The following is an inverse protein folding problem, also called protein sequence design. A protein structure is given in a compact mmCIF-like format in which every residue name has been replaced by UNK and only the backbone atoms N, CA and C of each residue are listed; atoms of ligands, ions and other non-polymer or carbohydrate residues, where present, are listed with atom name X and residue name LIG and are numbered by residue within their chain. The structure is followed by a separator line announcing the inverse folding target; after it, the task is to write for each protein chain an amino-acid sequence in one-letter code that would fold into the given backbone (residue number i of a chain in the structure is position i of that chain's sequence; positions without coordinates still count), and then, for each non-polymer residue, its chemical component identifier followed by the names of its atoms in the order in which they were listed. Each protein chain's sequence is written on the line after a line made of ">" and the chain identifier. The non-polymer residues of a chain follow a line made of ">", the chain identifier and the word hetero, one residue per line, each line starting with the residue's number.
data_IF_536371363362
#
_entry.id   IF_536371363362
#
_cell.length_a   1.000
_cell.length_b   1.000
_cell.length_c   1.000
_cell.angle_alpha   90.00
_cell.angle_beta   90.00
_cell.angle_gamma   90.00
#
_symmetry.space_group_name_H-M   'P 1'
#
loop_
_entity.id
_entity.type
_entity.pdbx_description
1 polymer ?
#
# COMPACT_ATOMS: atom_id res chain seq x y z
N UNK A 1 9.26 5.78 -28.42
CA UNK A 1 8.94 4.10 -28.21
C UNK A 1 8.27 3.18 -28.05
N UNK A 2 7.22 4.08 -27.38
CA UNK A 2 6.07 3.69 -26.46
C UNK A 2 5.20 3.04 -27.69
N UNK A 3 5.02 4.37 -28.97
CA UNK A 3 4.29 3.72 -30.06
C UNK A 3 4.78 2.49 -31.00
N UNK A 4 6.25 2.83 -30.94
CA UNK A 4 6.98 1.27 -31.89
C UNK A 4 6.84 0.20 -31.25
N UNK A 5 6.65 -0.12 -29.93
CA UNK A 5 6.35 -1.02 -29.28
C UNK A 5 5.14 -1.51 -29.32
N UNK A 6 4.26 -0.55 -28.79
CA UNK A 6 2.84 -0.80 -29.12
C UNK A 6 2.36 -1.31 -30.48
N UNK A 7 2.35 -0.70 -30.73
CA UNK A 7 1.74 -0.48 -32.61
C UNK A 7 2.01 -1.90 -33.24
N UNK A 8 3.68 -2.37 -33.06
CA UNK A 8 4.43 -3.51 -33.64
C UNK A 8 3.69 -4.65 -32.79
N UNK A 9 3.94 -4.76 -31.80
CA UNK A 9 3.29 -5.73 -30.28
C UNK A 9 2.18 -5.94 -30.55
N UNK A 10 1.37 -5.14 -30.60
CA UNK A 10 -0.08 -5.50 -30.63
C UNK A 10 -0.46 -5.98 -32.11
N UNK A 11 0.16 -5.60 -33.22
CA UNK A 11 -0.78 -6.03 -34.46
C UNK A 11 0.17 -7.67 -34.36
N UNK A 12 1.58 -7.50 -33.92
CA UNK A 12 1.58 -9.36 -34.16
C UNK A 12 1.11 -10.47 -33.02
N UNK A 13 0.52 -9.79 -32.21
CA UNK A 13 -0.11 -10.89 -30.86
C UNK A 13 -1.71 -10.81 -31.31
N UNK A 14 -1.89 -9.70 -32.04
CA UNK A 14 -3.50 -10.02 -32.40
C UNK A 14 -3.42 -10.76 -33.46
N UNK A 15 -2.50 -11.14 -34.39
CA UNK A 15 -2.65 -11.95 -35.77
C UNK A 15 -1.95 -13.23 -34.54
N UNK A 16 -1.50 -13.35 -34.38
CA UNK A 16 -0.75 -14.89 -33.52
C UNK A 16 -2.43 -15.40 -32.71
N UNK A 17 -2.69 -15.03 -32.06
CA UNK A 17 -3.68 -15.32 -30.92
C UNK A 17 -5.02 -15.22 -31.48
N UNK A 18 -5.28 -14.86 -32.72
CA UNK A 18 -6.73 -14.87 -33.44
C UNK A 18 -6.54 -16.75 -34.47
N UNK A 19 -7.87 -16.91 -33.11
CA UNK A 19 -8.51 -18.77 -33.59
C UNK A 19 -8.95 -18.17 -35.22
N UNK A 20 -8.44 -19.34 -36.23
CA UNK A 20 -9.17 -19.31 -37.51
C UNK A 20 -10.76 -19.00 -37.32
N UNK A 21 -11.21 -18.44 -37.89
CA UNK A 21 -12.88 -17.81 -38.07
C UNK A 21 -13.30 -17.51 -37.25
N UNK A 22 -12.26 -16.45 -36.12
CA UNK A 22 -12.92 -15.99 -34.88
C UNK A 22 -12.87 -14.72 -35.34
N UNK A 23 -14.12 -13.91 -35.92
CA UNK A 23 -14.05 -12.41 -35.72
C UNK A 23 -14.07 -11.69 -34.76
N UNK A 24 -13.13 -10.45 -34.81
CA UNK A 24 -12.78 -9.96 -33.52
C UNK A 24 -11.82 -10.27 -32.85
N UNK A 25 -11.31 -9.40 -31.32
CA UNK A 25 -10.31 -8.58 -30.50
C UNK A 25 -9.24 -8.66 -31.08
N UNK A 26 -8.46 -7.34 -29.72
CA UNK A 26 -7.21 -7.08 -30.25
C UNK A 26 -6.37 -7.78 -29.06
N UNK A 27 -5.17 -8.04 -29.11
CA UNK A 27 -4.45 -8.06 -28.09
C UNK A 27 -3.15 -7.12 -28.28
N UNK A 28 -3.73 -6.03 -27.63
CA UNK A 28 -2.94 -4.69 -27.34
C UNK A 28 -1.51 -5.11 -26.09
N UNK A 29 -0.45 -4.91 -26.79
CA UNK A 29 1.00 -4.73 -25.98
C UNK A 29 1.41 -3.61 -25.88
N UNK A 30 1.83 -3.41 -24.78
CA UNK A 30 2.76 -1.92 -24.39
C UNK A 30 3.36 -1.98 -22.99
N UNK A 31 4.47 -1.31 -23.11
CA UNK A 31 5.57 -1.15 -22.26
C UNK A 31 4.58 -1.45 -20.49
N UNK A 32 4.08 -0.38 -20.53
CA UNK A 32 3.13 -0.26 -18.85
C UNK A 32 2.21 -1.14 -18.99
N UNK A 33 1.34 -1.04 -20.02
CA UNK A 33 -0.05 -2.07 -19.58
C UNK A 33 0.27 -3.08 -19.36
N UNK A 34 1.01 -4.10 -19.83
CA UNK A 34 1.36 -5.36 -19.88
C UNK A 34 2.18 -6.03 -18.95
N UNK A 35 3.32 -4.99 -18.42
CA UNK A 35 3.69 -5.35 -17.17
C UNK A 35 2.70 -5.09 -15.76
N UNK A 36 2.07 -4.23 -16.03
CA UNK A 36 0.73 -3.97 -14.96
C UNK A 36 -0.45 -5.33 -14.95
N UNK A 37 -0.63 -5.67 -16.33
CA UNK A 37 -1.50 -7.01 -16.50
C UNK A 37 -1.23 -7.93 -16.05
N UNK A 38 0.49 -8.46 -15.89
CA UNK A 38 0.94 -9.28 -15.66
C UNK A 38 1.64 -9.40 -14.06
N UNK A 39 1.41 -8.17 -13.38
CA UNK A 39 0.89 -8.81 -12.25
C UNK A 39 -0.53 -9.04 -11.45
N UNK A 40 -1.29 -8.94 -11.92
CA UNK A 40 -2.78 -8.94 -12.20
C UNK A 40 -2.71 -10.74 -12.05
N UNK A 41 -2.39 -11.03 -13.43
CA UNK A 41 -2.01 -12.61 -13.87
C UNK A 41 -1.64 -13.73 -12.95
N UNK A 42 -0.22 -12.95 -12.63
CA UNK A 42 0.80 -13.69 -11.64
C UNK A 42 0.22 -13.78 -10.08
N UNK A 43 -1.16 -12.83 -9.55
CA UNK A 43 -1.77 -12.48 -8.42
C UNK A 43 -2.85 -14.09 -8.77
N UNK A 44 -3.48 -13.55 -9.76
CA UNK A 44 -4.56 -14.77 -9.69
C UNK A 44 -3.98 -15.90 -10.01
N UNK A 45 -3.61 -16.33 -10.35
CA UNK A 45 -2.02 -17.74 -10.60
C UNK A 45 -1.86 -18.13 -9.14
N UNK A 46 -1.12 -17.19 -8.15
CA UNK A 46 -0.94 -17.40 -7.02
C UNK A 46 -1.82 -17.89 -6.03
N UNK A 47 -3.10 -17.14 -6.10
CA UNK A 47 -4.01 -17.49 -5.39
C UNK A 47 -4.73 -18.75 -6.08
N UNK A 48 -5.00 -19.03 -7.28
CA UNK A 48 -5.34 -20.52 -8.07
C UNK A 48 -4.55 -21.42 -7.32
N UNK A 49 -3.35 -21.58 -7.16
CA UNK A 49 -2.17 -22.53 -6.97
C UNK A 49 -1.92 -22.49 -5.30
N UNK A 50 -2.49 -21.58 -4.93
CA UNK A 50 -2.00 -21.64 -3.41
C UNK A 50 -2.94 -22.95 -2.75
N UNK A 51 -2.01 -23.58 -1.53
CA UNK A 51 -2.40 -24.93 -0.92
C UNK A 51 -2.64 -24.31 0.02
N UNK A 52 -3.88 -23.57 0.91
CA UNK A 52 -3.97 -23.84 2.76
C UNK A 52 -2.87 -24.57 3.63
N UNK A 53 -2.50 -24.51 4.12
CA UNK A 53 -1.39 -25.15 5.28
C UNK A 53 -2.04 -24.74 6.77
N UNK A 54 -2.74 -26.01 7.44
CA UNK A 54 -2.73 -26.05 8.80
C UNK A 54 -1.42 -25.12 9.32
N UNK A 55 -1.54 -24.48 10.60
CA UNK A 55 -0.93 -24.02 11.37
C UNK A 55 -1.56 -23.75 12.90
N UNK A 56 -0.86 -23.89 13.74
CA UNK A 56 -1.16 -23.88 15.15
C UNK A 56 -0.85 -22.94 16.32
N UNK A 57 -1.84 -21.76 16.73
CA UNK A 57 -1.31 -21.23 17.59
C UNK A 57 -2.01 -21.11 18.99
N UNK A 58 -1.74 -20.86 20.48
CA UNK A 58 -1.91 -21.42 21.51
C UNK A 58 -1.45 -19.68 22.51
N UNK A 59 -3.19 -19.63 22.70
CA UNK A 59 -3.24 -18.35 23.62
C UNK A 59 -2.80 -18.93 24.65
N UNK A 60 -2.69 -18.57 25.77
CA UNK A 60 -2.91 -18.71 27.37
C UNK A 60 -3.09 -17.28 28.33
N UNK A 61 -4.20 -17.26 28.79
CA UNK A 61 -4.39 -16.43 29.97
C UNK A 61 -3.78 -16.26 31.09
N UNK A 62 -3.60 -15.09 31.73
CA UNK A 62 -2.76 -15.34 32.76
C UNK A 62 -3.25 -14.24 33.88
N UNK A 63 -3.54 -14.41 34.93
CA UNK A 63 -3.47 -13.15 36.06
C UNK A 63 -2.48 -12.25 36.82
N UNK A 64 -1.69 -10.85 36.44
CA UNK A 64 -1.41 -10.23 37.42
C UNK A 64 -1.46 -9.39 37.87
N UNK A 65 -1.71 -9.23 39.46
CA UNK A 65 -1.85 -8.28 39.69
C UNK A 65 -3.34 -7.96 40.13
N UNK A 66 -4.12 -8.78 39.58
CA UNK A 66 -5.57 -8.97 39.75
C UNK A 66 -6.26 -8.54 38.57
N UNK A 67 -5.13 -8.27 37.40
CA UNK A 67 -5.63 -8.18 36.07
C UNK A 67 -5.73 -9.03 34.74
N UNK A 68 -6.73 -9.75 34.32
CA UNK A 68 -6.33 -10.51 33.13
C UNK A 68 -5.70 -10.03 32.31
N UNK A 69 -4.84 -10.74 31.68
CA UNK A 69 -4.08 -10.54 30.07
C UNK A 69 -3.79 -12.04 29.57
N UNK A 70 -2.98 -12.08 28.28
CA UNK A 70 -3.14 -13.02 27.39
C UNK A 70 -1.62 -12.78 26.70
N UNK A 71 -1.02 -14.03 27.14
CA UNK A 71 0.32 -14.43 26.02
C UNK A 71 -0.08 -14.91 24.98
N UNK A 72 0.77 -15.17 23.88
CA UNK A 72 0.76 -16.51 22.87
C UNK A 72 2.02 -17.00 23.25
N UNK A 73 2.00 -18.37 23.34
CA UNK A 73 3.42 -19.72 22.75
C UNK A 73 4.20 -18.78 21.92
N UNK A 74 5.48 -19.02 21.91
CA UNK A 74 6.21 -18.99 21.33
C UNK A 74 7.15 -20.56 21.14
N UNK A 75 6.10 -21.01 19.50
CA UNK A 75 6.62 -22.15 19.19
C UNK A 75 8.43 -22.14 19.09
N UNK A 76 8.83 -23.28 19.57
CA UNK A 76 10.42 -23.94 18.82
C UNK A 76 10.45 -24.04 17.45
N UNK A 77 11.33 -23.28 17.18
CA UNK A 77 11.64 -23.11 15.46
C UNK A 77 11.77 -24.36 15.06
N UNK A 78 12.09 -25.62 15.48
CA UNK A 78 12.29 -27.04 14.58
C UNK A 78 10.74 -27.15 14.36
N UNK A 79 9.71 -26.89 14.96
CA UNK A 79 7.85 -27.14 14.92
C UNK A 79 7.88 -26.04 13.96
N UNK A 80 8.15 -25.23 13.52
CA UNK A 80 7.59 -24.20 12.52
C UNK A 80 7.77 -24.06 11.09
N UNK A 81 7.25 -23.72 10.11
CA UNK A 81 7.82 -23.11 9.00
C UNK A 81 8.45 -21.92 8.33
N UNK A 82 8.55 -21.30 7.20
CA UNK A 82 9.61 -20.24 7.20
C UNK A 82 9.14 -19.08 7.66
N UNK A 83 7.48 -18.76 8.20
CA UNK A 83 6.78 -17.64 8.49
C UNK A 83 7.27 -17.88 9.79
N UNK A 84 7.61 -18.48 10.63
CA UNK A 84 7.86 -18.79 12.45
C UNK A 84 6.41 -19.14 12.93
N UNK A 85 5.16 -19.49 12.09
CA UNK A 85 4.26 -20.97 12.53
C UNK A 85 4.70 -22.00 12.98
N UNK A 86 3.74 -22.37 14.04
CA UNK A 86 4.00 -23.73 14.10
C UNK A 86 3.44 -24.81 13.46
N UNK A 87 3.70 -25.77 12.78
CA UNK A 87 3.09 -26.87 11.64
C UNK A 87 3.19 -28.42 12.51
N UNK A 88 3.21 -28.04 13.99
CA UNK A 88 3.33 -29.68 14.67
C UNK A 88 1.86 -29.38 15.30
N UNK A 89 1.19 -30.16 15.18
CA UNK A 89 0.42 -30.30 16.31
C UNK A 89 -0.03 -31.22 17.47
N UNK A 90 1.18 -32.29 17.80
CA UNK A 90 1.43 -32.64 18.52
C UNK A 90 2.04 -31.83 19.50
N UNK A 91 3.61 -31.07 18.97
CA UNK A 91 3.78 -30.18 19.90
C UNK A 91 2.86 -28.82 20.52
N UNK A 92 2.02 -28.68 20.02
CA UNK A 92 0.77 -27.61 20.32
C UNK A 92 0.25 -28.03 21.36
N UNK A 93 -0.13 -29.55 21.19
CA UNK A 93 -0.96 -30.30 22.67
C UNK A 93 -0.19 -30.71 23.73
N UNK A 94 1.36 -30.96 23.67
CA UNK A 94 2.26 -30.98 24.90
C UNK A 94 2.46 -30.09 25.55
N UNK A 95 2.20 -28.77 25.06
CA UNK A 95 2.61 -27.52 25.01
C UNK A 95 1.66 -27.03 26.00
N UNK A 96 0.57 -27.25 25.52
CA UNK A 96 -1.10 -26.72 26.43
C UNK A 96 -0.80 -27.97 27.57
N UNK A 97 -0.59 -28.89 27.34
CA UNK A 97 -0.75 -30.08 28.54
C UNK A 97 0.02 -29.20 29.68
N UNK A 98 1.66 -28.87 29.32
CA UNK A 98 2.50 -28.84 30.24
C UNK A 98 2.24 -27.59 31.11
N UNK A 99 1.39 -26.19 30.19
CA UNK A 99 1.37 -25.02 30.63
C UNK A 99 0.19 -25.01 31.30
N UNK A 100 -1.08 -25.74 31.35
CA UNK A 100 -1.82 -26.36 32.59
C UNK A 100 -1.40 -27.13 33.39
N UNK A 101 -0.61 -28.09 33.43
CA UNK A 101 -0.32 -28.39 34.45
C UNK A 101 0.72 -27.92 35.64
N UNK A 102 1.58 -26.87 35.04
CA UNK A 102 2.60 -25.96 35.49
C UNK A 102 1.99 -24.67 36.56
N UNK A 103 0.70 -24.61 35.84
CA UNK A 103 -0.55 -23.68 36.43
C UNK A 103 0.07 -22.00 36.71
N UNK A 104 1.42 -21.82 36.64
CA UNK A 104 1.44 -20.57 36.98
C UNK A 104 2.81 -20.59 35.29
N UNK A 105 2.95 -19.42 35.30
CA UNK A 105 3.96 -18.47 34.28
C UNK A 105 5.20 -17.72 35.21
N UNK A 106 6.12 -17.54 35.24
CA UNK A 106 7.14 -16.92 35.77
C UNK A 106 7.23 -15.77 34.38
N UNK A 107 7.32 -14.54 35.19
CA UNK A 107 8.22 -13.55 33.86
C UNK A 107 9.73 -13.52 33.75
N UNK A 108 9.68 -13.70 32.74
CA UNK A 108 11.20 -13.85 32.52
C UNK A 108 11.96 -12.52 31.96
N UNK A 109 10.85 -11.58 31.60
CA UNK A 109 11.60 -10.09 31.09
C UNK A 109 10.38 -8.92 30.96
N UNK A 110 10.39 -7.71 31.10
CA UNK A 110 9.47 -6.76 30.94
C UNK A 110 10.17 -5.62 30.09
N UNK A 111 9.91 -5.11 29.09
CA UNK A 111 10.28 -4.19 28.24
C UNK A 111 9.43 -3.03 27.83
N UNK A 112 9.64 -2.27 27.90
CA UNK A 112 8.39 -0.79 27.31
C UNK A 112 8.98 0.21 27.03
N UNK A 113 8.52 0.09 25.40
CA UNK A 113 9.29 1.46 24.33
C UNK A 113 8.05 2.32 24.22
N UNK A 114 8.70 3.47 24.20
CA UNK A 114 7.92 4.93 23.83
C UNK A 114 7.77 4.93 22.74
N UNK A 115 6.72 4.79 21.62
CA UNK A 115 6.70 4.90 20.62
C UNK A 115 6.39 6.23 20.06
N UNK A 116 6.69 7.03 19.17
CA UNK A 116 5.95 8.49 18.58
C UNK A 116 5.93 7.96 17.12
N UNK A 117 4.83 8.46 17.01
CA UNK A 117 4.68 8.22 15.30
C UNK A 117 3.82 9.35 14.74
N UNK A 118 4.76 9.82 13.65
CA UNK A 118 4.62 11.03 13.06
C UNK A 118 3.26 10.76 11.80
N UNK A 119 2.36 11.95 11.70
CA UNK A 119 1.21 11.84 11.10
C UNK A 119 1.48 11.40 9.14
N UNK A 120 0.92 10.84 8.73
CA UNK A 120 0.79 10.68 7.47
C UNK A 120 0.90 11.99 6.61
N UNK A 121 1.69 11.85 5.39
CA UNK A 121 2.24 13.23 4.68
C UNK A 121 0.44 13.58 4.07
N UNK A 122 0.63 14.66 3.80
CA UNK A 122 -0.09 15.09 2.54
C UNK A 122 -0.39 14.17 1.22
N UNK A 123 -1.42 13.96 0.49
CA UNK A 123 -1.30 13.30 -0.46
C UNK A 123 -0.73 13.73 -1.80
N UNK A 124 -0.17 13.05 -2.27
CA UNK A 124 -0.17 12.49 -3.66
C UNK A 124 -0.51 11.66 -4.48
N UNK A 125 -1.26 11.56 -6.06
CA UNK A 125 -2.26 11.27 -6.27
C UNK A 125 -2.73 10.13 -6.15
N UNK A 126 -1.32 9.20 -6.11
CA UNK A 126 -1.51 7.81 -6.12
C UNK A 126 -1.89 6.96 -4.58
N UNK A 127 -1.67 7.74 -3.55
CA UNK A 127 -1.47 7.85 -2.06
C UNK A 127 -2.78 7.98 -1.81
N UNK A 128 -3.35 8.84 -2.47
CA UNK A 128 -4.81 9.26 -2.58
C UNK A 128 -5.72 8.75 -3.41
N UNK A 129 -5.57 8.06 -4.24
CA UNK A 129 -6.31 6.70 -4.96
C UNK A 129 -6.26 5.64 -4.26
N UNK A 130 -5.02 5.21 -3.30
CA UNK A 130 -4.86 4.38 -2.45
C UNK A 130 -6.53 4.70 -1.17
N UNK A 131 -6.35 5.52 -0.98
CA UNK A 131 -6.81 5.71 0.41
C UNK A 131 -8.53 5.66 0.19
N UNK A 132 -8.80 6.39 -0.94
CA UNK A 132 -10.45 6.72 -1.24
C UNK A 132 -10.61 5.28 -2.00
N UNK A 133 -9.77 4.08 -2.67
CA UNK A 133 -10.12 2.97 -2.61
C UNK A 133 -10.36 2.46 -1.71
N UNK A 134 -9.75 2.32 -0.41
CA UNK A 134 -9.63 1.57 0.74
C UNK A 134 -11.00 2.02 1.05
N UNK A 135 -11.16 3.47 1.70
CA UNK A 135 -12.36 3.98 1.95
C UNK A 135 -13.65 3.76 1.44
N UNK A 136 -14.02 4.19 -0.07
CA UNK A 136 -14.82 4.51 -0.52
C UNK A 136 -15.09 3.28 -1.69
N UNK A 137 -13.96 2.81 -2.20
CA UNK A 137 -14.14 1.62 -3.32
C UNK A 137 -14.08 2.54 -4.80
N UNK A 138 -13.67 3.58 -4.72
CA UNK A 138 -13.32 4.60 -6.11
C UNK A 138 -12.10 4.01 -6.82
N UNK A 139 -12.58 4.32 -7.94
CA UNK A 139 -11.45 3.74 -8.99
C UNK A 139 -10.81 5.19 -8.98
N UNK A 140 -9.38 4.25 -9.42
CA UNK A 140 -8.75 5.39 -10.11
C UNK A 140 -8.68 6.62 -10.97
N UNK A 141 -9.33 6.11 -11.88
CA UNK A 141 -9.82 7.42 -12.55
C UNK A 141 -10.81 8.20 -11.81
N UNK A 142 -11.73 7.96 -11.50
CA UNK A 142 -12.49 8.48 -10.82
C UNK A 142 -12.21 9.23 -9.79
N UNK A 143 -11.19 9.24 -8.80
CA UNK A 143 -10.54 9.69 -8.47
C UNK A 143 -9.52 10.90 -8.97
N UNK A 144 -8.99 10.40 -9.90
CA UNK A 144 -8.09 11.78 -10.66
C UNK A 144 -9.22 12.77 -11.15
N UNK A 145 -10.50 12.52 -12.06
CA UNK A 145 -11.57 13.31 -11.89
C UNK A 145 -11.79 14.30 -10.94
N UNK A 146 -12.18 13.31 -10.04
CA UNK A 146 -13.13 14.20 -8.83
C UNK A 146 -11.69 15.41 -8.47
N UNK A 147 -10.36 14.47 -8.37
CA UNK A 147 -8.85 15.84 -7.65
C UNK A 147 -8.59 16.79 -8.75
N UNK A 148 -9.18 16.73 -10.18
CA UNK A 148 -9.44 17.85 -10.99
C UNK A 148 -10.58 18.42 -11.15
N UNK A 149 -11.37 18.19 -10.90
CA UNK A 149 -12.87 19.13 -10.30
C UNK A 149 -12.06 19.86 -9.30
N UNK A 150 -11.87 19.29 -8.21
CA UNK A 150 -11.58 20.14 -6.79
C UNK A 150 -10.47 21.27 -7.27
N UNK A 151 -9.08 21.31 -8.22
CA UNK A 151 -8.63 21.71 -8.75
C UNK A 151 -9.00 23.00 -9.42
N UNK A 152 -9.40 22.46 -11.03
CA UNK A 152 -9.78 23.55 -11.57
C UNK A 152 -10.99 23.99 -11.60
N UNK A 153 -12.12 23.49 -11.23
CA UNK A 153 -13.36 23.75 -11.17
C UNK A 153 -13.98 24.59 -9.58
N UNK A 154 -13.36 24.27 -8.61
CA UNK A 154 -13.83 24.52 -7.00
C UNK A 154 -12.64 25.11 -6.76
N UNK A 155 -11.51 25.46 -7.05
CA UNK A 155 -10.34 25.95 -6.90
C UNK A 155 -9.56 25.73 -5.33
N UNK A 156 -10.49 24.62 -4.76
CA UNK A 156 -10.26 24.09 -3.44
C UNK A 156 -8.59 23.05 -2.78
N UNK A 157 -8.33 22.54 -3.54
CA UNK A 157 -7.04 22.41 -3.79
C UNK A 157 -5.96 22.59 -4.61
N UNK A 158 -4.79 22.68 -4.08
CA UNK A 158 -3.75 22.29 -4.96
C UNK A 158 -3.61 21.02 -6.28
N UNK A 159 -2.85 21.34 -6.73
CA UNK A 159 -2.63 21.23 -8.34
C UNK A 159 -2.18 19.23 -8.13
N UNK A 160 -3.36 18.36 -8.90
CA UNK A 160 -3.58 17.18 -8.11
C UNK A 160 -2.61 15.99 -9.10
N UNK A 161 -2.24 15.99 -10.08
CA UNK A 161 -1.39 15.08 -10.86
C UNK A 161 0.05 15.18 -10.14
N UNK A 162 0.56 15.50 -8.42
CA UNK A 162 1.51 15.12 -8.12
C UNK A 162 1.96 14.09 -7.44
N UNK A 163 3.36 13.81 -7.49
CA UNK A 163 4.30 13.03 -7.15
C UNK A 163 4.71 12.73 -5.70
N UNK A 164 4.49 14.04 -5.48
CA UNK A 164 5.20 14.16 -3.80
C UNK A 164 3.92 14.69 -2.65
N UNK A 165 4.78 13.97 -1.78
CA UNK A 165 3.86 14.38 -0.71
C UNK A 165 4.33 15.25 0.31
N UNK A 166 5.46 16.28 0.04
CA UNK A 166 6.20 17.33 1.04
C UNK A 166 5.21 18.58 0.31
N UNK A 167 5.83 19.73 1.07
CA UNK A 167 5.56 21.23 1.20
C UNK A 167 7.18 21.52 1.10
N UNK A 168 6.83 22.77 0.01
CA UNK A 168 8.10 23.76 -0.03
C UNK A 168 8.26 24.53 1.65
N UNK A 169 9.45 24.57 2.13
CA UNK A 169 9.20 25.74 3.21
C UNK A 169 8.99 26.33 3.38
N UNK A 170 8.81 27.22 2.25
CA UNK A 170 8.71 29.04 1.94
C UNK A 170 6.91 29.02 2.38
N UNK A 171 6.54 27.66 1.70
CA UNK A 171 4.70 27.87 1.85
C UNK A 171 4.02 27.57 3.33
N UNK A 172 5.52 27.72 3.99
CA UNK A 172 5.04 27.52 5.98
C UNK A 172 3.96 29.04 6.01
N UNK A 173 4.76 30.15 4.68
CA UNK A 173 4.19 31.43 5.74
C UNK A 173 2.21 31.40 5.45
N UNK A 174 1.91 30.43 4.27
CA UNK A 174 0.65 30.68 4.15
C UNK A 174 -0.32 29.92 4.60
N UNK A 175 0.20 28.76 6.09
CA UNK A 175 -0.67 28.00 6.73
C UNK A 175 -1.88 28.83 7.37
N UNK A 176 -1.53 30.28 8.18
CA UNK A 176 -2.41 30.99 8.54
C UNK A 176 -3.96 31.55 7.83
N UNK A 177 -3.39 31.52 5.84
CA UNK A 177 -4.59 31.74 5.34
C UNK A 177 -5.32 30.32 4.63
N UNK A 178 -4.28 29.42 4.91
CA UNK A 178 -5.18 28.50 4.56
C UNK A 178 -6.00 27.53 5.68
N UNK A 179 -5.60 28.14 6.78
CA UNK A 179 -6.69 27.74 7.81
C UNK A 179 -7.81 28.76 8.57
N UNK A 180 -7.55 30.02 7.79
CA UNK A 180 -8.40 30.97 7.52
C UNK A 180 -9.36 30.76 6.76
N UNK A 181 -9.33 29.90 5.59
CA UNK A 181 -9.98 29.61 4.26
C UNK A 181 -11.34 28.45 4.67
N UNK A 182 -10.62 28.01 5.49
CA UNK A 182 -10.65 26.21 5.82
C UNK A 182 -11.78 26.94 7.07
N UNK A 183 -11.43 27.67 7.98
CA UNK A 183 -12.62 28.10 8.67
C UNK A 183 -13.88 28.60 8.00
N UNK A 184 -13.87 29.59 6.98
CA UNK A 184 -14.67 29.86 5.75
C UNK A 184 -15.00 29.49 5.02
N UNK A 185 -15.09 27.66 4.73
CA UNK A 185 -15.46 27.03 4.12
C UNK A 185 -16.93 26.17 4.54
N UNK A 186 -16.76 26.41 6.45
CA UNK A 186 -17.82 25.56 6.85
C UNK A 186 -17.30 25.53 8.02
N UNK A 187 -18.87 25.28 8.80
CA UNK A 187 -18.55 24.46 10.86
C UNK A 187 -17.69 23.28 10.50
N UNK A 188 -17.79 22.41 9.23
CA UNK A 188 -17.49 21.28 9.83
C UNK A 188 -16.22 21.12 10.10
N UNK A 189 -14.69 22.15 9.39
CA UNK A 189 -13.43 22.14 10.41
C UNK A 189 -13.03 22.57 11.06
N UNK A 190 -14.15 23.74 11.98
CA UNK A 190 -13.58 24.47 13.02
C UNK A 190 -13.37 23.60 14.38
N UNK A 191 -14.11 22.34 14.24
CA UNK A 191 -13.40 21.60 15.72
C UNK A 191 -12.51 21.23 15.50
N UNK A 192 -11.98 20.48 14.51
CA UNK A 192 -10.50 20.18 13.98
C UNK A 192 -9.59 21.11 14.20
N UNK A 193 -10.05 22.36 13.60
CA UNK A 193 -8.98 23.73 13.82
C UNK A 193 -8.75 23.85 14.77
N UNK A 194 -9.45 23.51 15.53
CA UNK A 194 -9.45 24.13 17.59
C UNK A 194 -7.84 23.03 18.46
N UNK A 195 -8.14 22.22 17.74
CA UNK A 195 -7.19 20.78 18.13
C UNK A 195 -5.55 21.39 17.56
N UNK A 196 -5.24 21.81 16.36
CA UNK A 196 -4.06 21.89 15.66
C UNK A 196 -3.38 23.23 16.13
N UNK A 197 -2.17 23.23 15.97
CA UNK A 197 -1.10 24.31 16.30
C UNK A 197 -0.59 24.73 14.72
N UNK A 198 -1.01 26.29 14.25
CA UNK A 198 -0.39 26.76 13.34
C UNK A 198 0.59 27.14 13.19
N UNK A 199 1.53 26.98 14.16
CA UNK A 199 2.61 27.36 14.49
C UNK A 199 3.58 25.98 14.13
N UNK A 200 3.47 24.85 14.67
CA UNK A 200 3.81 23.61 13.80
C UNK A 200 4.63 23.36 12.80
N UNK A 201 5.59 23.06 12.88
CA UNK A 201 6.27 22.62 11.33
C UNK A 201 6.59 21.09 11.94
N UNK A 202 6.03 19.94 11.16
CA UNK A 202 6.21 19.01 10.85
C UNK A 202 7.36 18.90 9.73
N UNK A 203 7.36 16.87 9.63
CA UNK A 203 8.23 17.12 8.75
C UNK A 203 7.94 17.00 7.13
N UNK A 204 6.55 17.71 6.69
CA UNK A 204 6.34 18.01 5.44
C UNK A 204 7.21 18.78 4.70
N UNK A 205 7.50 19.88 5.69
CA UNK A 205 8.15 21.16 4.79
C UNK A 205 9.62 20.94 5.01
N UNK A 206 9.70 20.39 3.37
CA UNK A 206 10.93 20.04 2.91
C UNK A 206 11.34 20.05 1.39
N UNK A 207 12.11 21.08 1.30
CA UNK A 207 12.52 21.92 -0.07
C UNK A 207 13.85 20.41 -0.77
N UNK A 208 14.05 19.77 0.19
CA UNK A 208 15.40 19.09 -0.52
C UNK A 208 14.17 17.17 -0.86
N UNK A 209 12.98 17.40 -0.79
CA UNK A 209 11.95 16.00 -0.78
C UNK A 209 10.85 16.49 -2.32
N UNK A 210 11.41 18.02 -2.80
CA UNK A 210 10.24 18.75 -3.30
C UNK A 210 10.91 18.05 -4.58
N UNK A 211 9.69 17.66 -5.80
CA UNK A 211 9.64 16.81 -6.86
C UNK A 211 9.55 18.12 -8.14
N UNK A 212 8.82 18.26 -9.32
CA UNK A 212 8.20 19.40 -9.96
C UNK A 212 7.34 19.98 -9.55
N UNK A 213 6.53 19.24 -8.13
CA UNK A 213 5.12 19.97 -7.86
C UNK A 213 5.24 19.07 -6.31
N UNK A 214 4.45 19.63 -5.42
CA UNK A 214 4.55 19.63 -3.79
C UNK A 214 3.14 18.57 -4.19
N UNK A 215 2.83 18.25 -2.51
CA UNK A 215 1.20 17.97 -2.16
C UNK A 215 0.82 18.29 -2.61
N UNK A 216 -0.48 17.59 -2.78
CA UNK A 216 -1.85 18.14 -2.72
C UNK A 216 -2.51 18.68 -1.27
N UNK A 217 -2.95 19.75 -1.35
CA UNK A 217 -3.54 20.23 0.16
C UNK A 217 -4.96 21.79 -0.47
N UNK A 218 -5.47 21.76 0.56
CA UNK A 218 -6.34 22.81 0.33
C UNK A 218 -5.89 24.25 -0.16
N UNK A 219 -6.77 25.25 -0.40
CA UNK A 219 -6.10 26.48 -1.28
C UNK A 219 -6.31 27.47 0.02
N UNK A 220 -5.74 28.33 -0.40
CA UNK A 220 -6.05 29.77 0.52
C UNK A 220 -7.30 30.52 0.32
N UNK A 221 -8.36 29.37 -0.45
CA UNK A 221 -9.47 30.52 -0.74
C UNK A 221 -10.45 29.58 -0.21
N UNK A 222 -11.82 30.11 0.45
CA UNK A 222 -12.54 28.96 1.05
C UNK A 222 -13.36 28.35 0.16
N UNK A 223 -13.36 26.65 0.29
CA UNK A 223 -14.43 26.09 -1.06
C UNK A 223 -15.85 27.19 -0.70
N UNK A 224 -16.40 26.38 -1.44
CA UNK A 224 -17.96 26.25 -1.85
C UNK A 224 -18.80 25.16 -1.54
N UNK A 225 -18.76 24.62 -0.37
CA UNK A 225 -19.28 23.16 -0.81
C UNK A 225 -20.46 22.80 -1.12
N UNK A 226 -21.69 23.97 -1.27
CA UNK A 226 -22.87 23.20 -1.81
C UNK A 226 -22.84 23.23 -3.43
N UNK A 227 -21.62 23.67 -3.74
CA UNK A 227 -21.10 23.26 -5.15
C UNK A 227 -20.50 21.85 -5.19
N UNK A 228 -20.25 21.22 -4.30
CA UNK A 228 -19.42 19.99 -4.49
C UNK A 228 -20.66 18.85 -4.14
N UNK A 229 -20.37 18.09 -4.89
CA UNK A 229 -21.40 16.72 -4.68
C UNK A 229 -20.46 15.86 -3.76
N UNK A 230 -21.12 14.87 -3.11
CA UNK A 230 -20.86 13.31 -2.17
C UNK A 230 -19.42 12.86 -2.16
N UNK A 231 -19.34 12.96 -3.69
CA UNK A 231 -17.77 12.40 -3.60
C UNK A 231 -16.65 13.09 -3.94
N UNK A 232 -17.26 14.12 -4.24
CA UNK A 232 -16.01 15.75 -4.26
C UNK A 232 -15.88 15.56 -3.03
N UNK A 233 -16.85 16.47 -2.08
CA UNK A 233 -16.62 16.50 -0.79
C UNK A 233 -16.09 15.33 0.00
N UNK A 234 -16.23 14.04 -0.13
CA UNK A 234 -15.56 13.02 0.45
C UNK A 234 -14.05 12.92 0.19
N UNK A 235 -13.45 13.66 -1.15
CA UNK A 235 -11.70 13.42 -1.23
C UNK A 235 -11.44 14.27 -0.89
N UNK A 236 -12.34 16.29 -1.13
CA UNK A 236 -11.99 17.06 -0.21
C UNK A 236 -11.90 16.85 1.17
N UNK A 237 -12.50 16.46 1.91
CA UNK A 237 -12.62 16.15 3.33
C UNK A 237 -10.91 15.68 3.99
N UNK A 238 -10.40 14.43 3.19
CA UNK A 238 -9.72 13.46 3.11
C UNK A 238 -8.59 14.62 2.73
N UNK A 239 -8.11 15.33 2.21
CA UNK A 239 -7.23 16.25 2.14
C UNK A 239 -6.83 17.06 2.96
N UNK A 240 -7.82 17.77 3.45
CA UNK A 240 -8.31 18.88 4.42
C UNK A 240 -7.29 17.97 5.71
N UNK A 241 -7.81 16.61 5.96
CA UNK A 241 -7.47 16.42 7.38
C UNK A 241 -6.14 15.71 7.00
N UNK A 242 -5.87 15.13 5.85
CA UNK A 242 -4.35 15.18 5.87
C UNK A 242 -3.30 16.76 6.05
N UNK A 243 -3.51 17.63 5.65
CA UNK A 243 -3.35 18.94 5.98
C UNK A 243 -3.14 19.56 7.51
N UNK A 244 -4.26 18.94 8.16
CA UNK A 244 -4.66 19.22 8.91
C UNK A 244 -3.83 18.55 10.07
N UNK A 245 -3.35 16.94 9.98
CA UNK A 245 -2.72 16.25 10.77
C UNK A 245 -1.29 16.88 10.86
N UNK A 246 -1.24 17.45 9.91
CA UNK A 246 0.61 18.02 9.67
C UNK A 246 0.55 19.22 11.13
N UNK A 247 -0.27 19.69 11.79
CA UNK A 247 -0.02 20.45 12.89
C UNK A 247 -0.78 20.09 14.55
N UNK A 248 -1.10 18.98 14.59
CA UNK A 248 -1.53 17.85 15.31
C UNK A 248 -0.51 17.21 15.86
N UNK A 249 -0.21 16.91 17.20
CA UNK A 249 1.01 16.35 18.19
C UNK A 249 1.16 15.08 17.46
N UNK A 250 1.89 14.55 17.87
CA UNK A 250 2.65 13.19 17.21
C UNK A 250 1.61 11.91 17.92
N UNK A 251 1.53 11.28 17.54
CA UNK A 251 0.51 9.81 18.03
C UNK A 251 1.58 9.27 19.20
N UNK A 252 1.99 9.02 20.25
CA UNK A 252 2.52 8.87 21.52
C UNK A 252 1.87 7.43 22.03
N UNK A 253 2.58 6.56 22.07
CA UNK A 253 1.92 5.42 22.63
C UNK A 253 3.22 4.67 23.48
N UNK A 254 3.18 3.72 24.61
CA UNK A 254 3.73 2.58 24.98
C UNK A 254 3.77 1.34 24.89
N UNK A 255 4.47 0.51 24.01
CA UNK A 255 4.95 -0.77 23.97
C UNK A 255 5.40 -1.80 24.60
N UNK A 256 4.47 -2.17 25.82
CA UNK A 256 4.84 -3.66 26.95
C UNK A 256 5.25 -4.75 25.91
N UNK A 257 6.46 -5.34 26.16
CA UNK A 257 6.80 -6.35 25.72
C UNK A 257 6.76 -7.26 27.40
N UNK A 258 5.78 -8.26 27.85
CA UNK A 258 6.17 -9.18 28.82
C UNK A 258 6.68 -10.83 28.10
N UNK A 259 7.94 -10.79 28.66
CA UNK A 259 8.08 -12.45 28.09
C UNK A 259 8.02 -13.21 29.42
N UNK A 260 7.30 -14.50 28.98
CA UNK A 260 7.34 -15.57 30.22
C UNK A 260 7.98 -16.91 30.17
N UNK A 261 7.71 -17.72 30.98
CA UNK A 261 8.56 -19.20 31.34
C UNK A 261 6.86 -20.08 31.97
N UNK A 262 6.23 -20.94 31.20
CA UNK A 262 5.53 -21.73 32.50
C UNK A 262 5.72 -23.14 31.43
N UNK A 263 5.88 -23.96 31.91
CA UNK A 263 5.90 -25.30 32.03
C UNK A 263 7.28 -25.99 30.99
N UNK A 264 8.35 -25.27 31.01
CA UNK A 264 9.45 -25.29 30.27
C UNK A 264 8.99 -24.47 28.80
N UNK A 265 7.62 -23.77 28.46
CA UNK A 265 7.69 -23.01 27.64
C UNK A 265 7.73 -21.53 27.52
N UNK A 266 7.85 -20.96 26.12
CA UNK A 266 8.14 -19.84 26.10
C UNK A 266 6.82 -18.64 25.97
N UNK A 267 6.88 -18.04 26.79
CA UNK A 267 5.28 -17.11 26.05
C UNK A 267 5.31 -15.81 25.96
N UNK A 268 4.92 -14.96 25.20
CA UNK A 268 4.94 -13.56 24.81
C UNK A 268 3.73 -12.58 24.76
N UNK A 269 3.58 -11.43 25.96
CA UNK A 269 2.01 -10.92 25.87
C UNK A 269 2.73 -9.85 25.14
N UNK A 270 1.81 -9.04 24.82
CA UNK A 270 2.14 -7.48 24.57
C UNK A 270 1.06 -6.49 24.64
N UNK A 271 1.19 -5.34 24.89
CA UNK A 271 0.40 -4.09 25.31
C UNK A 271 0.55 -3.21 24.87
N UNK A 272 -0.66 -2.18 24.57
CA UNK A 272 -0.42 -1.28 24.26
C UNK A 272 -1.65 -0.22 25.23
N UNK A 273 -0.54 1.30 25.47
CA UNK A 273 -0.78 2.41 26.07
C UNK A 273 -1.07 3.62 25.61
N UNK A 274 -2.09 4.08 24.93
CA UNK A 274 -1.72 5.26 24.39
C UNK A 274 -1.55 6.46 25.29
N UNK A 275 -0.30 7.13 25.11
CA UNK A 275 0.07 8.55 26.00
C UNK A 275 -0.97 9.75 25.23
N UNK A 276 -0.56 9.59 23.96
CA UNK A 276 -0.71 10.99 23.36
C UNK A 276 -1.76 10.42 22.23
N UNK A 277 -3.20 10.48 22.01
CA UNK A 277 -3.70 10.15 20.95
C UNK A 277 -3.36 11.02 19.75
N UNK A 278 -3.04 12.23 19.57
CA UNK A 278 -2.22 12.87 18.54
C UNK A 278 -3.25 13.21 17.25
N UNK A 279 -2.38 13.06 16.56
CA UNK A 279 -2.89 12.95 14.54
C UNK A 279 -4.60 12.14 14.40
N UNK A 280 -3.94 11.05 14.98
CA UNK A 280 -4.99 9.96 14.93
C UNK A 280 -6.23 10.23 15.12
N UNK A 281 -6.95 11.08 15.93
CA UNK A 281 -7.98 11.72 16.22
C UNK A 281 -9.15 12.47 15.16
N UNK A 282 -8.00 12.77 13.87
CA UNK A 282 -8.59 13.09 12.99
C UNK A 282 -9.24 11.89 11.95
N UNK A 283 -9.01 10.81 12.67
CA UNK A 283 -9.39 9.47 11.33
C UNK A 283 -10.35 8.62 12.69
N UNK A 284 -10.43 8.66 13.40
CA UNK A 284 -11.30 8.02 14.27
C UNK A 284 -11.92 6.86 13.79
N UNK A 285 -12.23 6.97 12.38
CA UNK A 285 -13.63 5.58 12.02
C UNK A 285 -12.70 4.89 11.64
N UNK A 286 -11.07 4.89 11.32
CA UNK A 286 -10.19 4.20 10.36
C UNK A 286 -9.40 3.38 11.94
N UNK A 287 -9.22 4.11 13.08
CA UNK A 287 -8.21 3.22 13.98
C UNK A 287 -8.89 2.00 14.74
N UNK A 288 -10.30 1.04 14.44
CA UNK A 288 -10.91 0.29 15.00
C UNK A 288 -9.77 -0.84 14.69
N UNK A 289 -8.97 -1.23 13.88
CA UNK A 289 -8.22 -2.60 13.46
C UNK A 289 -6.70 -2.46 14.26
N UNK A 290 -6.24 -1.80 15.22
CA UNK A 290 -4.91 -2.10 16.12
C UNK A 290 -5.20 -3.32 16.85
N UNK A 291 -4.98 -4.31 16.46
CA UNK A 291 -4.26 -5.75 16.85
C UNK A 291 -4.58 -6.85 17.99
N UNK A 292 -3.51 -5.07 19.01
CA UNK A 292 -3.50 -5.00 20.22
C UNK A 292 -3.83 -4.40 20.77
N UNK A 293 -5.29 -4.27 21.37
CA UNK A 293 -5.99 -3.12 22.37
C UNK A 293 -5.49 -3.56 24.22
N UNK A 294 -5.25 -4.72 24.42
CA UNK A 294 -4.89 -5.21 25.99
C UNK A 294 -3.78 -3.97 26.49
N UNK A 295 -4.44 -3.52 27.46
CA UNK A 295 -2.80 -2.81 28.34
C UNK A 295 -2.67 -4.26 29.24
N UNK A 296 -1.39 -4.10 29.48
CA UNK A 296 -0.84 -5.06 30.64
C UNK A 296 -0.80 -4.37 31.78
N UNK A 297 -0.38 -4.91 33.21
CA UNK A 297 -0.39 -4.87 34.34
C UNK A 297 1.29 -4.38 34.39
N UNK A 298 1.70 -4.25 35.54
CA UNK A 298 3.18 -3.53 35.65
C UNK A 298 4.13 -4.93 36.44
N UNK A 299 4.27 -5.62 35.39
CA UNK A 299 4.87 -6.57 36.25
C UNK A 299 6.61 -6.81 35.85
N UNK A 300 6.83 -7.14 37.01
CA UNK A 300 8.46 -7.26 37.14
C UNK A 300 9.08 -8.93 37.09
N UNK A 301 10.18 -8.36 36.98
CA UNK A 301 10.62 -10.24 36.73
C UNK A 301 10.60 -10.99 37.47
N UNK A 302 10.74 -12.57 37.55
CA UNK A 302 10.15 -13.27 38.67
C UNK A 302 8.83 -13.47 39.00
N UNK A 303 7.89 -12.06 38.97
CA UNK A 303 6.34 -12.32 39.24
C UNK A 303 5.90 -13.77 38.72
N UNK A 304 5.00 -14.37 39.93
CA UNK A 304 4.32 -15.21 39.47
C UNK A 304 3.04 -14.88 38.73
N UNK A 305 2.59 -15.79 37.31
CA UNK A 305 1.27 -15.02 36.95
C UNK A 305 0.60 -16.50 37.25
N UNK A 306 -0.55 -16.62 38.00
CA UNK A 306 -1.41 -17.65 37.50
C UNK A 306 -1.89 -17.86 36.32
N UNK A 307 -2.18 -19.46 35.58
CA UNK A 307 -2.81 -19.83 34.56
C UNK A 307 -4.25 -19.94 34.50
N UNK A 308 -4.85 -18.82 33.70
CA UNK A 308 -6.41 -19.17 34.27
C UNK A 308 -7.70 -19.72 32.40
N UNK A 309 -6.37 -19.58 31.75
CA UNK A 309 -7.43 -20.48 30.68
C UNK A 309 -6.04 -20.64 29.61
N UNK A 310 -5.96 -21.64 28.71
CA UNK A 310 -5.18 -22.19 27.68
C UNK A 310 -6.11 -22.72 26.26
N UNK A 311 -5.96 -22.06 25.47
CA UNK A 311 -6.90 -21.60 24.20
C UNK A 311 -6.01 -22.68 23.22
N UNK A 312 -5.91 -23.72 22.79
CA UNK A 312 -4.82 -23.96 21.26
C UNK A 312 -6.12 -23.81 20.59
N UNK A 313 -5.70 -23.56 19.06
CA UNK A 313 -6.09 -23.36 17.85
C UNK A 313 -5.95 -23.49 16.74
N UNK A 314 -6.20 -24.68 16.06
CA UNK A 314 -5.90 -24.44 14.72
C UNK A 314 -6.28 -23.65 13.59
N UNK A 315 -5.73 -23.46 12.43
CA UNK A 315 -5.66 -22.26 12.18
C UNK A 315 -5.24 -22.94 10.14
N UNK A 316 -5.98 -21.93 9.51
CA UNK A 316 -5.35 -22.31 7.75
C UNK A 316 -4.39 -20.86 7.27
N UNK A 317 -3.75 -21.34 6.62
CA UNK A 317 -3.34 -20.02 5.69
C UNK A 317 -3.97 -19.80 5.01
N UNK A 318 -3.91 -18.77 4.66
CA UNK A 318 -4.98 -17.81 3.38
C UNK A 318 -4.25 -17.52 2.08
N UNK A 319 -4.69 -17.42 0.74
CA UNK A 319 -4.32 -17.18 -0.14
C UNK A 319 -3.91 -15.13 -0.04
N UNK A 320 -3.34 -14.77 -0.72
CA UNK A 320 -3.33 -13.41 -0.81
C UNK A 320 -4.38 -12.74 -1.31
N UNK A 321 -5.24 -11.44 -1.63
CA UNK A 321 -5.94 -10.90 -1.82
C UNK A 321 -6.11 -10.59 -3.33
N UNK A 322 -6.90 -10.88 -4.31
CA UNK A 322 -6.91 -10.14 -5.70
C UNK A 322 -6.56 -8.88 -4.75
N UNK A 323 -6.12 -8.07 -6.44
CA UNK A 323 -5.56 -6.27 -6.54
C UNK A 323 -6.84 -6.09 -6.45
N UNK A 324 -7.28 -4.77 -5.86
CA UNK A 324 -8.28 -3.51 -5.80
C UNK A 324 -7.56 -2.32 -6.78
N UNK A 325 -7.86 -1.50 -7.39
CA UNK A 325 -7.76 -0.55 -7.97
C UNK A 325 -6.49 0.57 -7.27
N UNK A 326 -6.73 0.47 -5.67
CA UNK A 326 -5.80 0.77 -4.87
C UNK A 326 -4.74 0.35 -4.62
N UNK A 327 -5.02 -0.85 -4.33
CA UNK A 327 -3.61 -1.94 -4.25
C UNK A 327 -3.01 -1.94 -5.79
N UNK A 328 -3.30 -2.30 -7.00
CA UNK A 328 -2.77 -1.75 -8.41
C UNK A 328 -2.39 -0.34 -8.21
N UNK A 329 -2.55 0.21 -8.01
CA UNK A 329 -1.59 1.32 -8.00
C UNK A 329 -0.57 1.24 -7.50
N UNK A 330 -0.53 1.07 -6.42
CA UNK A 330 0.09 0.95 -5.15
C UNK A 330 1.60 -0.10 -5.09
N UNK A 331 1.31 -1.07 -5.86
CA UNK A 331 1.87 -2.16 -6.97
C UNK A 331 2.72 -1.61 -7.97
N UNK A 332 2.16 -0.77 -8.67
CA UNK A 332 2.45 0.09 -9.98
C UNK A 332 3.86 1.19 -9.36
N UNK A 333 3.49 1.86 -8.42
CA UNK A 333 4.03 2.71 -7.52
C UNK A 333 5.40 1.96 -7.09
N UNK A 334 5.25 0.70 -6.72
CA UNK A 334 6.30 -0.35 -6.09
C UNK A 334 6.61 -1.12 -6.79
N UNK A 335 6.92 -1.13 -8.31
CA UNK A 335 7.36 -2.08 -8.80
C UNK A 335 8.46 -2.45 -8.88
N UNK A 336 9.25 -1.55 -8.26
CA UNK A 336 10.85 -2.25 -8.20
C UNK A 336 10.84 -3.48 -7.22
N UNK A 337 9.71 -4.08 -6.40
CA UNK A 337 9.88 -5.09 -5.81
C UNK A 337 9.64 -6.37 -6.17
N UNK A 338 9.56 -6.10 -7.44
CA UNK A 338 9.16 -7.19 -8.66
C UNK A 338 10.19 -7.84 -9.69
N UNK A 339 10.95 -7.38 -9.38
CA UNK A 339 12.41 -6.97 -9.75
C UNK A 339 13.15 -7.74 -9.54
N UNK A 340 14.19 -8.24 -10.15
CA UNK A 340 15.28 -9.23 -9.05
C UNK A 340 16.31 -8.53 -9.06
N UNK A 341 17.08 -7.83 -10.28
CA UNK A 341 18.43 -7.26 -10.63
C UNK A 341 18.22 -5.97 -9.77
N UNK A 342 19.56 -5.47 -8.98
CA UNK A 342 19.51 -4.45 -8.10
C UNK A 342 19.38 -2.86 -8.68
N UNK A 343 19.96 -3.34 -9.72
CA UNK A 343 20.39 -1.65 -10.78
C UNK A 343 19.10 -1.61 -11.34
N UNK A 344 17.96 -2.51 -12.16
CA UNK A 344 16.51 -2.39 -12.04
C UNK A 344 15.67 -1.80 -11.04
N UNK A 345 16.08 -2.81 -10.15
CA UNK A 345 15.37 -2.10 -8.57
C UNK A 345 15.47 -0.97 -8.85
N UNK A 346 16.59 -0.24 -8.35
CA UNK A 346 16.55 1.05 -7.82
C UNK A 346 16.36 2.21 -9.04
N UNK A 347 16.61 2.03 -10.27
CA UNK A 347 15.84 2.72 -11.55
C UNK A 347 14.45 2.57 -11.24
N UNK A 348 13.63 2.05 -11.02
CA UNK A 348 12.37 2.14 -10.98
C UNK A 348 12.05 2.72 -9.41
N UNK A 349 13.06 2.91 -8.50
CA UNK A 349 12.55 3.42 -7.72
C UNK A 349 13.02 4.73 -7.80
N UNK A 350 13.54 5.32 -8.70
CA UNK A 350 14.36 6.74 -8.91
C UNK A 350 12.99 7.20 -9.85
N UNK A 351 11.91 6.16 -10.79
CA UNK A 351 11.30 6.42 -11.72
C UNK A 351 10.04 6.51 -11.32
N UNK A 352 9.30 6.63 -10.01
CA UNK A 352 8.32 6.40 -9.56
C UNK A 352 7.53 4.94 -10.17
N UNK A 353 8.45 3.99 -10.31
CA UNK A 353 7.57 2.60 -10.48
C UNK A 353 6.96 2.55 -12.26
N UNK A 354 5.93 1.79 -12.07
CA UNK A 354 5.35 1.26 -13.47
C UNK A 354 4.00 2.26 -14.28
N UNK A 355 4.91 3.39 -14.77
CA UNK A 355 4.02 4.43 -15.49
C UNK A 355 3.93 5.72 -14.00
N UNK A 356 3.88 7.02 -14.78
CA UNK A 356 3.84 8.30 -14.09
C UNK A 356 2.65 8.39 -13.49
N UNK A 357 2.69 9.20 -12.31
CA UNK A 357 1.45 9.49 -11.51
C UNK A 357 0.27 9.57 -12.27
N UNK A 358 -0.06 10.56 -13.32
CA UNK A 358 -0.65 10.80 -14.37
C UNK A 358 -1.20 9.65 -15.04
N UNK A 359 -0.55 8.86 -15.24
CA UNK A 359 -1.12 7.86 -16.69
C UNK A 359 -1.30 6.45 -16.06
N UNK A 360 -1.01 6.20 -14.68
CA UNK A 360 -1.38 4.75 -13.75
C UNK A 360 -3.22 4.61 -14.07
N UNK A 361 -3.81 5.52 -13.45
CA UNK A 361 -5.51 5.50 -13.97
C UNK A 361 -5.91 5.17 -15.06
N UNK A 362 -5.68 5.77 -16.19
CA UNK A 362 -5.78 5.72 -17.58
C UNK A 362 -5.53 4.57 -18.45
N UNK A 363 -4.28 3.98 -17.42
CA UNK A 363 -3.52 2.36 -17.82
C UNK A 363 -4.34 1.56 -17.29
N UNK A 364 -5.18 1.10 -15.92
CA UNK A 364 -5.88 0.43 -15.29
C UNK A 364 -7.30 0.59 -16.33
N UNK A 365 -7.79 1.55 -16.77
CA UNK A 365 -9.27 2.04 -17.51
C UNK A 365 -8.89 1.10 -18.85
N UNK A 366 -7.69 1.06 -19.15
CA UNK A 366 -7.43 0.85 -20.96
C UNK A 366 -7.68 -0.93 -20.67
N UNK A 367 -7.15 -1.52 -19.20
CA UNK A 367 -7.15 -2.82 -19.40
C UNK A 367 -8.62 -2.92 -18.70
N UNK A 368 -9.98 -2.37 -18.42
CA UNK A 368 -10.92 -2.88 -18.37
C UNK A 368 -11.46 -2.74 -19.56
N UNK A 369 -11.17 -1.56 -20.38
CA UNK A 369 -12.30 -1.11 -21.55
C UNK A 369 -11.60 -2.62 -22.63
N UNK A 370 -10.68 -2.84 -22.60
CA UNK A 370 -9.76 -4.23 -23.57
C UNK A 370 -10.08 -5.31 -23.34
N UNK A 371 -11.00 -5.41 -21.94
CA UNK A 371 -11.38 -6.92 -21.27
C UNK A 371 -10.12 -7.84 -20.89
N UNK A 372 -9.21 -7.34 -20.74
CA UNK A 372 -8.26 -8.19 -20.15
C UNK A 372 -8.53 -8.48 -18.65
N UNK A 373 -8.99 -7.26 -17.97
CA UNK A 373 -9.41 -7.06 -16.63
C UNK A 373 -10.94 -6.91 -16.27
N UNK A 374 -11.82 -7.46 -15.51
CA UNK A 374 -12.68 -7.05 -14.83
C UNK A 374 -13.31 -6.58 -13.76
N UNK A 375 -14.24 -6.16 -13.03
CA UNK A 375 -14.08 -5.76 -11.58
C UNK A 375 -15.37 -7.10 -11.21
N UNK A 376 -14.97 -7.57 -10.23
CA UNK A 376 -15.43 -8.52 -9.30
C UNK A 376 -15.97 -8.02 -7.97
N UNK A 377 -16.93 -7.56 -7.70
CA UNK A 377 -17.35 -6.17 -6.63
C UNK A 377 -15.62 -5.06 -6.30
N UNK A 378 -15.01 -5.15 -5.96
CA UNK A 378 -13.67 -4.27 -5.44
C UNK A 378 -12.61 -4.81 -6.27
N UNK A 379 -12.30 -6.38 -6.42
CA UNK A 379 -11.52 -6.88 -6.88
C UNK A 379 -11.08 -6.68 -8.23
N UNK A 380 -9.59 -7.02 -9.30
CA UNK A 380 -9.81 -6.91 -10.17
C UNK A 380 -9.12 -8.24 -10.54
N UNK A 381 -9.86 -8.78 -11.99
CA UNK A 381 -9.91 -10.21 -11.91
C UNK A 381 -9.27 -10.84 -13.87
N UNK A 382 -7.96 -11.04 -13.75
CA UNK A 382 -7.70 -10.91 -15.03
C UNK A 382 -8.73 -12.25 -16.03
N UNK A 383 -9.28 -12.11 -17.35
CA UNK A 383 -9.58 -12.60 -18.18
C UNK A 383 -9.06 -14.00 -18.66
N UNK A 384 -9.15 -15.10 -19.42
CA UNK A 384 -9.39 -15.55 -20.62
C UNK A 384 -8.55 -15.41 -21.41
N UNK A 385 -8.42 -14.14 -21.83
CA UNK A 385 -7.88 -13.23 -23.00
C UNK A 385 -6.66 -13.05 -22.25
N UNK A 386 -6.97 -11.98 -21.08
CA UNK A 386 -5.30 -11.74 -20.70
C UNK A 386 -4.21 -13.06 -20.19
N UNK A 387 -4.82 -13.94 -19.73
CA UNK A 387 -4.03 -15.54 -19.68
C UNK A 387 -3.73 -16.15 -20.73
N UNK A 388 -4.20 -15.87 -21.83
CA UNK A 388 -3.70 -16.56 -23.57
C UNK A 388 -2.69 -14.92 -23.80
N UNK A 389 -3.20 -13.69 -23.86
CA UNK A 389 -1.68 -13.01 -24.16
C UNK A 389 -0.70 -13.46 -23.33
N UNK A 390 -0.81 -13.40 -21.79
CA UNK A 390 0.56 -13.66 -20.68
C UNK A 390 1.11 -15.12 -21.43
N UNK A 391 0.58 -16.08 -21.79
CA UNK A 391 1.24 -17.05 -22.24
C UNK A 391 1.93 -17.26 -23.37
N UNK A 392 1.02 -15.92 -24.33
CA UNK A 392 2.31 -16.13 -26.07
C UNK A 392 3.63 -15.21 -25.62
N UNK A 393 2.95 -14.21 -24.67
CA UNK A 393 4.30 -13.13 -24.99
C UNK A 393 5.81 -13.58 -24.27
N UNK A 394 6.72 -13.02 -24.79
CA UNK A 394 8.31 -13.68 -23.98
C UNK A 394 8.13 -12.83 -22.12
N UNK A 395 8.56 -13.28 -21.66
CA UNK A 395 8.75 -13.05 -20.33
C UNK A 395 9.31 -11.18 -19.86
N UNK A 396 10.09 -11.56 -20.98
CA UNK A 396 10.60 -9.56 -21.46
C UNK A 396 9.53 -8.75 -21.22
N UNK A 397 8.47 -8.71 -21.96
CA UNK A 397 7.85 -8.12 -22.11
C UNK A 397 6.73 -7.96 -21.05
N UNK A 398 7.28 -8.96 -20.13
CA UNK A 398 5.80 -9.21 -18.82
C UNK A 398 6.89 -8.35 -17.59
N UNK A 399 7.70 -8.19 -17.91
CA UNK A 399 8.11 -7.72 -16.98
C UNK A 399 8.86 -6.08 -16.43
N UNK A 400 8.50 -5.71 -15.33
CA UNK A 400 8.13 -4.44 -15.20
C UNK A 400 9.72 -3.81 -15.01
N UNK A 401 11.41 -4.51 -15.11
CA UNK A 401 12.40 -3.75 -15.42
C UNK A 401 12.44 -3.89 -16.80
N UNK A 402 12.22 -3.74 -18.03
CA UNK A 402 12.14 -3.22 -18.91
C UNK A 402 11.71 -1.99 -19.25
N UNK A 403 10.72 -1.74 -18.36
CA UNK A 403 10.22 -0.23 -18.73
C UNK A 403 11.36 0.88 -17.85
N UNK A 404 12.00 0.00 -16.55
CA UNK A 404 12.69 0.85 -16.24
C UNK A 404 13.98 1.26 -16.91
N UNK A 405 14.47 0.24 -17.76
CA UNK A 405 15.62 0.16 -19.02
C UNK A 405 15.60 1.52 -19.78
N UNK A 406 14.03 1.58 -20.14
CA UNK A 406 13.60 2.95 -21.29
C UNK A 406 13.34 3.66 -20.61
N UNK A 407 12.90 4.14 -19.33
CA UNK A 407 12.71 4.95 -18.43
C UNK A 407 14.34 6.08 -18.00
N UNK A 408 15.28 4.79 -18.05
CA UNK A 408 17.27 5.06 -17.72
C UNK A 408 17.16 5.92 -19.34
N UNK A 409 16.58 4.97 -20.46
CA UNK A 409 17.88 5.36 -21.56
C UNK A 409 16.76 7.11 -22.16
N UNK A 410 15.49 7.07 -21.46
CA UNK A 410 14.88 8.53 -21.59
C UNK A 410 15.69 10.10 -20.88
N UNK A 411 15.97 8.90 -19.34
CA UNK A 411 16.72 10.57 -18.75
C UNK A 411 17.73 10.65 -19.31
N UNK A 412 18.75 10.08 -19.56
CA UNK A 412 19.86 9.86 -19.96
C UNK A 412 19.77 10.80 -21.63
N UNK A 413 18.82 10.55 -22.79
CA UNK A 413 18.67 11.38 -23.42
C UNK A 413 18.52 12.80 -23.50
N UNK A 414 17.79 13.66 -22.14
CA UNK A 414 17.54 14.51 -21.35
C UNK A 414 18.51 15.38 -20.90
N UNK A 415 19.08 14.43 -20.46
CA UNK A 415 20.59 14.67 -19.92
C UNK A 415 21.60 15.10 -20.89
N UNK A 416 21.66 14.63 -22.51
CA UNK A 416 22.40 14.68 -23.18
C UNK A 416 24.02 13.50 -23.00
N UNK A 417 23.34 12.28 -22.21
CA UNK A 417 23.95 11.69 -22.08
C UNK A 417 24.07 10.00 -23.01
N UNK A 418 22.85 9.70 -23.77
CA UNK A 418 22.42 9.06 -25.04
C UNK A 418 22.35 9.74 -26.09
N UNK A 419 22.39 9.68 -27.60
CA UNK A 419 21.68 10.44 -28.58
C UNK A 419 20.29 9.53 -28.69
N UNK A 420 19.62 10.15 -28.89
CA UNK A 420 18.14 9.64 -29.53
C UNK A 420 18.17 8.91 -30.73
N UNK A 421 18.98 9.01 -31.65
CA UNK A 421 18.96 7.97 -32.74
C UNK A 421 19.83 6.70 -32.14
N UNK A 422 20.91 6.68 -31.33
CA UNK A 422 21.19 5.60 -30.56
C UNK A 422 19.64 4.73 -30.23
N UNK A 423 19.03 5.36 -28.81
CA UNK A 423 18.22 4.68 -28.73
C UNK A 423 16.88 4.25 -29.48
N UNK A 424 16.45 4.97 -30.63
CA UNK A 424 15.40 4.72 -31.52
C UNK A 424 16.14 3.31 -32.53
N UNK A 425 17.23 3.24 -32.71
CA UNK A 425 18.08 2.14 -33.46
C UNK A 425 18.06 0.46 -32.64
N UNK A 426 18.16 0.88 -31.14
CA UNK A 426 18.54 -0.35 -30.52
C UNK A 426 16.75 -0.53 -30.27
N UNK A 427 16.26 0.34 -29.88
CA UNK A 427 14.40 -0.16 -30.25
C UNK A 427 13.91 -0.94 -31.43
N UNK A 428 14.08 -0.29 -32.74
CA UNK A 428 13.94 -0.74 -33.95
C UNK A 428 14.57 -2.49 -33.58
N UNK A 429 16.19 -2.71 -33.47
CA UNK A 429 16.60 -3.92 -33.31
C UNK A 429 16.14 -4.97 -32.14
N UNK A 430 15.33 -4.23 -30.84
CA UNK A 430 14.52 -5.00 -30.25
C UNK A 430 13.43 -5.42 -30.62
N UNK A 431 12.52 -4.94 -31.22
CA UNK A 431 11.43 -5.11 -31.97
C UNK A 431 11.20 -5.99 -33.32
N UNK A 432 12.26 -6.13 -34.03
CA UNK A 432 12.56 -6.42 -34.93
C UNK A 432 12.96 -8.29 -34.76
N UNK A 433 13.68 -8.50 -33.47
CA UNK A 433 13.87 -9.33 -32.74
C UNK A 433 12.91 -10.14 -32.25
N UNK A 434 11.98 -9.35 -31.68
CA UNK A 434 11.05 -10.02 -31.02
C UNK A 434 10.16 -10.26 -32.07
N UNK A 435 9.48 -10.38 -32.99
CA UNK A 435 8.83 -10.51 -33.99
C UNK A 435 8.98 -11.82 -34.74
N UNK A 436 10.92 -11.45 -35.11
CA UNK A 436 11.03 -12.94 -35.38
C UNK A 436 11.34 -13.91 -34.43
N UNK A 437 11.26 -14.10 -33.48
CA UNK A 437 11.26 -15.35 -31.97
C UNK A 437 9.74 -15.36 -32.34
N UNK A 438 8.96 -14.80 -32.45
CA UNK A 438 7.24 -15.09 -32.38
C UNK A 438 6.51 -15.99 -33.81
N UNK A 439 7.08 -15.63 -34.76
CA UNK A 439 7.31 -16.41 -36.16
C UNK A 439 7.70 -17.93 -36.07
N UNK A 440 8.69 -17.95 -35.17
CA UNK A 440 9.21 -19.94 -34.72
C UNK A 440 8.18 -20.23 -33.50
#
# INVERSE_FOLDING_TARGET
>A
ADWLCGMNLTRLYTILGRKPGQKGGVFSVGRVQTPTLSLIVNRDREIANFIPRDFWTLAVRLTGQNTSFQAQWQSPEAVCDEEGRCVNQSALQQAAADIRRAAQARVTSTETKHLKESAPLPFDLGTLQQVCSKKFGFGAQQVLDIAQNLYETHKATTYPRTDCGYLPESMFAEVQQVFSALQATGPVFRPLLTQCNPQQKSRVWNDSKITAHHAIIPTMQPADLSKMNDDEWRVYDLICRHYLAQFMPLHEADKTQVRLECGGHSLVANGNVIIVPGWKTLFSEDNAEDENKQSLPRLAENTLCPVTGVEPKGQKTRPPEHYTEGTLIAAMKNASRFVTDERLKQRLRDSAGLGTEATRAGIIETLLKRGYIRKEKRHLIATDNAATLMAMLPDIVKDPGMTALWEQALDEIAVGKLPLAVFLQKQSLWITKMTEQAQR
#
